data_IF_464557247131
#
_entry.id   IF_464557247131
#
_cell.length_a   1.000
_cell.length_b   1.000
_cell.length_c   1.000
_cell.angle_alpha   90.00
_cell.angle_beta   90.00
_cell.angle_gamma   90.00
#
_symmetry.space_group_name_H-M   'P 1'
#
loop_
_entity.id
_entity.type
_entity.pdbx_description
1 polymer ?
#
# COMPACT_ATOMS: atom_id res chain seq x y z
N UNK A 1 -1.47 20.30 12.31
CA UNK A 1 -2.09 18.90 12.42
C UNK A 1 -2.20 18.16 14.13
N UNK A 2 -2.98 17.98 14.26
CA UNK A 2 -2.97 17.08 15.17
C UNK A 2 -1.94 15.56 15.64
N UNK A 3 -1.06 15.50 16.28
CA UNK A 3 -0.02 14.52 16.66
C UNK A 3 -0.55 13.10 16.10
N UNK A 4 -2.21 13.16 16.13
CA UNK A 4 -2.10 11.68 15.73
C UNK A 4 -2.61 11.25 14.47
N UNK A 5 -2.49 12.01 13.55
CA UNK A 5 -2.91 12.36 11.68
C UNK A 5 -1.12 11.41 11.56
N UNK A 6 -0.37 12.52 11.83
CA UNK A 6 0.99 12.14 11.51
C UNK A 6 1.71 10.63 11.99
N UNK A 7 1.21 10.47 13.07
CA UNK A 7 1.90 9.00 13.51
C UNK A 7 1.20 8.22 12.83
N UNK A 8 -0.42 8.33 12.42
CA UNK A 8 -0.89 7.19 11.24
C UNK A 8 -0.83 7.22 10.01
N UNK A 9 -0.24 8.30 9.73
CA UNK A 9 -0.11 8.26 8.14
C UNK A 9 1.59 7.70 8.08
N UNK A 10 2.41 7.86 8.30
CA UNK A 10 3.54 7.09 9.04
C UNK A 10 3.33 5.43 8.82
N UNK A 11 2.56 5.60 10.23
CA UNK A 11 2.14 3.79 10.37
C UNK A 11 1.85 3.33 9.49
N UNK A 12 0.48 3.52 8.45
CA UNK A 12 -0.02 3.00 7.10
C UNK A 12 1.14 3.30 6.24
N UNK A 13 1.64 3.57 5.86
CA UNK A 13 2.78 4.08 4.80
C UNK A 13 3.64 2.71 4.97
N UNK A 14 4.14 2.41 6.25
CA UNK A 14 5.04 1.41 6.61
C UNK A 14 4.65 0.38 6.32
N UNK A 15 3.19 0.16 6.80
CA UNK A 15 2.45 -0.82 6.68
C UNK A 15 2.20 -1.57 5.55
N UNK A 16 2.00 -0.94 4.46
CA UNK A 16 1.47 -0.26 2.88
C UNK A 16 3.34 -0.76 2.44
N UNK A 17 4.43 -0.25 2.65
CA UNK A 17 5.38 -0.65 2.27
C UNK A 17 6.33 -1.95 2.38
N UNK A 18 5.76 -2.54 3.49
CA UNK A 18 5.90 -3.55 3.99
C UNK A 18 5.00 -5.12 3.82
N UNK A 19 3.73 -4.56 3.63
CA UNK A 19 2.84 -5.35 2.57
C UNK A 19 3.48 -5.42 1.10
N UNK A 20 3.67 -4.41 0.28
CA UNK A 20 4.08 -4.58 -1.09
C UNK A 20 5.56 -5.26 -1.11
N UNK A 21 6.12 -5.48 0.22
CA UNK A 21 7.46 -6.31 -0.48
C UNK A 21 7.12 -8.03 0.01
N UNK A 22 5.60 -8.28 0.09
CA UNK A 22 5.56 -9.87 -0.04
C UNK A 22 4.72 -10.29 -1.52
N UNK A 23 4.75 -9.13 -2.12
CA UNK A 23 4.18 -9.27 -3.84
C UNK A 23 5.47 -10.21 -4.38
N UNK A 24 4.67 -11.42 -5.26
CA UNK A 24 5.64 -12.53 -5.52
C UNK A 24 6.96 -12.21 -6.82
N UNK A 25 6.51 -10.61 -7.41
CA UNK A 25 7.74 -10.30 -8.55
C UNK A 25 8.24 -9.23 -8.15
N UNK A 26 9.66 -8.80 -8.30
CA UNK A 26 9.97 -7.48 -7.80
C UNK A 26 9.27 -6.12 -8.91
N UNK A 27 8.71 -6.51 -9.89
CA UNK A 27 8.19 -5.49 -10.14
C UNK A 27 6.72 -4.89 -9.68
N UNK A 28 6.48 -5.89 -9.73
CA UNK A 28 4.91 -5.42 -8.58
C UNK A 28 5.68 -4.51 -7.06
N UNK A 29 6.07 -5.59 -6.10
CA UNK A 29 6.48 -4.79 -5.22
C UNK A 29 7.48 -3.01 -5.49
N UNK A 30 7.99 -3.00 -6.71
CA UNK A 30 8.49 -1.54 -6.88
C UNK A 30 7.41 -1.10 -7.43
N UNK A 31 6.21 -1.01 -8.38
CA UNK A 31 5.12 -0.52 -8.47
C UNK A 31 4.31 0.26 -7.40
N UNK A 32 4.06 -0.84 -6.76
CA UNK A 32 3.07 -0.62 -5.58
C UNK A 32 4.18 0.22 -4.28
N UNK A 33 5.61 -0.10 -4.42
CA UNK A 33 6.26 1.24 -3.79
C UNK A 33 6.24 2.47 -4.24
N UNK A 34 6.50 2.63 -5.18
CA UNK A 34 6.47 4.10 -5.87
C UNK A 34 5.29 4.70 -6.04
N UNK A 35 4.16 3.66 -6.56
CA UNK A 35 2.68 4.65 -6.17
C UNK A 35 2.49 4.96 -5.20
N UNK A 36 2.81 3.74 -4.00
CA UNK A 36 2.54 5.29 -2.47
C UNK A 36 3.84 5.64 -2.22
N UNK A 37 5.07 6.08 -2.18
CA UNK A 37 5.50 6.97 -2.53
C UNK A 37 4.86 8.47 -3.08
N UNK A 38 4.60 8.23 -4.13
CA UNK A 38 3.92 9.34 -5.03
C UNK A 38 2.94 10.21 -4.27
N UNK A 39 1.78 9.00 -3.83
CA UNK A 39 0.62 9.56 -3.32
C UNK A 39 0.72 10.60 -2.04
N UNK A 40 2.02 10.24 -1.24
CA UNK A 40 2.59 10.94 0.04
C UNK A 40 3.07 11.75 -0.46
N UNK A 41 3.77 12.08 -1.36
CA UNK A 41 3.99 13.38 -2.23
C UNK A 41 3.02 14.30 -2.61
N UNK A 42 1.88 13.91 -3.31
CA UNK A 42 1.19 14.37 -3.79
C UNK A 42 0.48 14.96 -2.59
N UNK A 43 0.22 14.05 -1.10
CA UNK A 43 -0.79 14.85 0.02
C UNK A 43 0.16 15.29 1.23
N UNK A 44 1.40 15.48 0.87
CA UNK A 44 2.56 16.07 1.89
C UNK A 44 2.12 17.29 2.36
N UNK A 45 1.50 18.59 1.34
CA UNK A 45 0.95 19.92 1.68
C UNK A 45 -0.78 20.01 1.96
N UNK A 46 -1.35 19.05 2.04
CA UNK A 46 -2.75 18.96 2.44
C UNK A 46 -2.61 19.49 3.76
N UNK A 47 -3.49 20.16 4.36
CA UNK A 47 -3.27 21.48 5.11
C UNK A 47 -5.53 21.25 6.34
N UNK A 48 -5.97 20.27 5.09
CA UNK A 48 -7.83 20.10 5.52
C UNK A 48 -7.59 19.44 6.11
N UNK A 49 -8.28 19.06 7.69
CA UNK A 49 -8.22 18.03 8.56
C UNK A 49 -8.59 16.89 7.55
N UNK A 50 -10.58 16.94 7.15
CA UNK A 50 -11.35 15.88 6.49
C UNK A 50 -10.70 15.23 5.45
N UNK A 51 -9.79 15.99 4.70
CA UNK A 51 -9.12 15.53 3.38
C UNK A 51 -8.05 14.61 4.06
N UNK A 52 -7.28 15.18 5.41
CA UNK A 52 -6.55 14.07 6.06
C UNK A 52 -6.98 12.77 6.01
N UNK A 53 -7.83 12.96 7.01
CA UNK A 53 -9.15 11.92 7.90
C UNK A 53 -9.36 10.95 6.12
N UNK A 54 -9.47 11.63 5.26
CA UNK A 54 -10.23 10.50 4.30
C UNK A 54 -9.02 10.08 3.34
N UNK A 55 -7.92 10.45 3.55
CA UNK A 55 -6.35 10.28 2.68
C UNK A 55 -6.17 8.81 3.52
N UNK A 56 -6.18 9.17 4.67
CA UNK A 56 -5.98 8.00 5.87
C UNK A 56 -6.53 6.68 5.49
N UNK A 57 -8.44 6.99 5.75
CA UNK A 57 -9.45 5.90 4.96
C UNK A 57 -8.86 5.23 4.30
N UNK A 58 -8.80 6.16 2.92
CA UNK A 58 -8.50 5.37 1.66
C UNK A 58 -7.40 4.67 1.52
N UNK A 59 -6.07 4.69 2.48
CA UNK A 59 -4.79 4.29 2.53
C UNK A 59 -5.18 2.99 3.38
N UNK A 60 -5.55 3.05 4.61
CA UNK A 60 -6.28 1.49 5.16
C UNK A 60 -7.03 0.57 4.20
N UNK A 61 -7.95 0.96 3.20
CA UNK A 61 -8.14 0.16 2.34
C UNK A 61 -7.65 -0.12 1.46
N UNK A 62 -6.33 0.80 1.01
CA UNK A 62 -5.11 0.24 0.00
C UNK A 62 -4.33 -0.71 0.42
N UNK A 63 -4.50 -0.62 1.81
CA UNK A 63 -3.51 -1.47 2.70
C UNK A 63 -4.22 -3.01 2.53
N UNK A 64 -5.62 -3.62 3.01
CA UNK A 64 -5.71 -4.66 2.66
C UNK A 64 -5.66 -5.58 1.00
N UNK A 65 -6.00 -4.43 0.36
CA UNK A 65 -6.30 -4.66 -0.88
C UNK A 65 -4.73 -5.36 -1.44
N UNK A 66 -3.62 -4.24 -0.98
CA UNK A 66 -2.50 -4.98 -1.08
C UNK A 66 -1.65 -5.92 -0.64
N UNK A 67 -2.40 -6.40 0.72
CA UNK A 67 -2.52 -7.86 1.20
C UNK A 67 -3.12 -8.91 0.53
N UNK A 68 -3.92 -8.28 0.45
CA UNK A 68 -5.19 -9.83 -0.19
C UNK A 68 -4.38 -9.95 -1.81
N UNK A 69 -4.04 -9.20 -2.64
CA UNK A 69 -3.60 -9.32 -3.87
C UNK A 69 -2.24 -10.01 -3.85
N UNK A 70 -1.05 -9.46 -2.54
CA UNK A 70 -0.10 -10.61 -2.48
C UNK A 70 -0.15 -11.68 -1.94
N UNK A 71 -0.99 -12.17 -0.92
CA UNK A 71 -1.52 -13.42 -0.93
C UNK A 71 -2.05 -14.13 -2.02
N UNK A 72 -3.41 -13.78 -2.78
CA UNK A 72 -3.12 -14.48 -4.34
C UNK A 72 -2.56 -14.39 -5.01
N UNK A 73 -1.90 -13.32 -5.39
CA UNK A 73 -0.41 -13.50 -6.38
C UNK A 73 0.66 -14.54 -6.11
N UNK A 74 0.87 -14.61 -4.59
CA UNK A 74 1.93 -15.42 -4.21
C UNK A 74 1.05 -16.75 -4.20
N UNK A 75 0.01 -17.24 -3.69
CA UNK A 75 -0.80 -18.59 -4.31
C UNK A 75 -0.75 -19.13 -5.75
N UNK A 76 -1.29 -18.27 -6.38
CA UNK A 76 -0.99 -18.90 -7.92
C UNK A 76 0.41 -18.99 -8.77
N UNK A 77 1.09 -18.13 -8.15
CA UNK A 77 2.71 -18.31 -8.71
C UNK A 77 3.15 -19.77 -8.17
N UNK A 78 2.66 -20.03 -6.92
CA UNK A 78 3.01 -21.10 -6.33
C UNK A 78 2.33 -22.15 -6.72
N UNK A 79 1.50 -22.69 -7.62
CA UNK A 79 0.63 -22.97 -8.06
C UNK A 79 1.42 -24.26 -9.41
N UNK A 80 1.01 -25.61 -9.16
CA UNK A 80 2.14 -26.49 -10.50
C UNK A 80 1.85 -25.96 -11.34
N UNK A 81 0.71 -25.92 -12.04
CA UNK A 81 -0.17 -25.56 -13.13
C UNK A 81 0.11 -24.53 -13.58
N UNK A 82 0.28 -23.10 -12.82
CA UNK A 82 1.04 -22.15 -13.77
C UNK A 82 1.96 -21.74 -14.64
N UNK A 83 2.31 -22.65 -14.86
CA UNK A 83 3.82 -22.64 -15.68
C UNK A 83 2.64 -23.56 -17.39
N UNK A 84 1.51 -24.05 -17.27
CA UNK A 84 1.02 -24.86 -18.23
C UNK A 84 0.06 -24.40 -19.31
N UNK A 85 0.28 -23.56 -19.27
CA UNK A 85 -0.80 -22.44 -20.23
C UNK A 85 0.24 -21.64 -20.81
#
# INVERSE_FOLDING_TARGET
MPANLRSEALRLYRSIYRAAGKMPTRDRTHYVRRRLRHEYELGRTETRPERIEFMLRLAETQLETVQVQAEHLSSTFSSPDYHRT
#
